data_IF_012994211494
#
_entry.id   IF_012994211494
#
_cell.length_a   1.000
_cell.length_b   1.000
_cell.length_c   1.000
_cell.angle_alpha   90.00
_cell.angle_beta   90.00
_cell.angle_gamma   90.00
#
_symmetry.space_group_name_H-M   'P 1'
#
loop_
_entity.id
_entity.type
_entity.pdbx_description
1 polymer ?
#
# COMPACT_ATOMS: atom_id res chain seq x y z
N UNK A 1 2.49 10.50 -4.32
CA UNK A 1 2.63 10.14 -2.19
C UNK A 1 3.75 11.05 -1.94
N UNK A 2 3.07 12.07 -1.22
CA UNK A 2 4.57 12.75 -0.31
C UNK A 2 5.16 12.07 0.64
N UNK A 3 6.31 12.38 -0.06
CA UNK A 3 7.65 11.81 0.68
C UNK A 3 7.92 12.62 2.25
N UNK A 4 8.03 11.54 3.07
CA UNK A 4 8.07 11.73 4.84
C UNK A 4 9.37 12.84 4.69
N UNK A 5 10.73 12.37 3.95
CA UNK A 5 11.32 13.08 4.28
C UNK A 5 12.33 13.00 2.97
N UNK A 6 12.96 13.96 2.51
CA UNK A 6 13.96 14.06 1.80
C UNK A 6 15.49 14.41 2.02
N UNK A 7 16.11 13.58 1.76
CA UNK A 7 17.87 13.82 1.79
C UNK A 7 18.59 13.57 0.87
N UNK A 8 19.96 14.53 0.61
CA UNK A 8 21.13 14.34 0.03
C UNK A 8 22.16 13.22 0.39
N UNK A 9 22.47 12.12 -0.19
CA UNK A 9 23.57 11.10 0.37
C UNK A 9 24.45 11.77 -0.37
N UNK A 10 25.25 11.84 0.78
CA UNK A 10 26.40 12.76 -0.55
C UNK A 10 27.94 12.17 0.02
N UNK A 11 28.87 11.60 -1.12
CA UNK A 11 30.22 11.13 -0.69
C UNK A 11 31.24 11.74 -0.98
N UNK A 12 32.25 12.23 -0.61
CA UNK A 12 33.36 12.88 -0.79
C UNK A 12 34.69 12.19 -0.15
N UNK A 13 35.94 12.52 -1.28
CA UNK A 13 36.94 12.02 -0.55
C UNK A 13 37.57 12.68 0.45
N UNK A 14 38.39 12.39 1.43
CA UNK A 14 38.91 12.43 2.41
C UNK A 14 39.85 13.78 2.49
N UNK A 15 40.60 13.85 1.47
CA UNK A 15 41.45 14.78 0.51
C UNK A 15 40.95 16.30 0.41
N UNK A 16 39.35 16.27 -0.30
CA UNK A 16 38.74 17.18 -0.21
C UNK A 16 38.00 18.35 0.88
N UNK A 17 38.58 18.01 2.45
CA UNK A 17 38.40 19.05 3.42
C UNK A 17 39.27 18.59 4.31
N UNK A 18 39.80 19.93 5.48
CA UNK A 18 40.50 19.44 6.29
C UNK A 18 40.63 18.47 7.40
N UNK A 19 38.75 18.29 7.64
CA UNK A 19 38.55 17.36 8.88
C UNK A 19 37.10 16.81 8.55
N UNK A 20 36.66 16.02 9.06
CA UNK A 20 35.59 15.12 9.02
C UNK A 20 34.12 16.31 10.06
N UNK A 21 34.96 16.77 10.97
CA UNK A 21 33.88 18.08 12.08
C UNK A 21 33.94 18.97 11.13
N UNK A 22 35.30 19.72 10.77
CA UNK A 22 35.06 21.41 9.92
C UNK A 22 33.98 20.79 8.83
N UNK A 23 34.08 19.67 7.70
CA UNK A 23 33.13 19.62 6.60
C UNK A 23 31.60 19.25 7.54
N UNK A 24 31.27 18.81 8.03
CA UNK A 24 30.00 18.42 9.00
C UNK A 24 29.35 20.04 9.30
N UNK A 25 30.39 21.02 9.66
CA UNK A 25 30.05 21.99 10.05
C UNK A 25 29.95 22.84 8.80
N UNK A 26 30.71 22.68 7.95
CA UNK A 26 30.59 23.48 6.71
C UNK A 26 29.27 23.19 5.61
N UNK A 27 28.82 21.78 5.89
CA UNK A 27 27.58 21.34 5.78
C UNK A 27 26.56 21.82 6.30
N UNK A 28 26.38 22.02 7.41
CA UNK A 28 25.16 22.19 8.70
C UNK A 28 24.84 23.94 8.14
N UNK A 29 26.03 24.81 8.17
CA UNK A 29 26.12 26.04 7.81
C UNK A 29 25.42 26.43 6.38
N UNK A 30 26.22 26.06 5.59
CA UNK A 30 26.10 26.15 4.18
C UNK A 30 24.84 25.74 3.46
N UNK A 31 24.68 24.27 3.70
CA UNK A 31 23.60 23.57 2.97
C UNK A 31 22.25 23.43 3.88
N UNK A 32 22.80 22.58 5.54
CA UNK A 32 21.77 22.43 5.77
C UNK A 32 20.40 23.58 6.90
N UNK A 33 21.10 24.81 6.34
CA UNK A 33 20.72 26.37 7.36
C UNK A 33 19.90 26.88 5.69
N UNK A 34 20.04 26.64 4.70
CA UNK A 34 19.19 26.97 3.47
C UNK A 34 17.57 26.75 3.47
N UNK A 35 18.03 25.60 4.23
CA UNK A 35 16.75 24.60 3.97
C UNK A 35 16.49 24.73 5.55
N UNK A 36 14.92 25.08 6.28
CA UNK A 36 14.44 25.41 7.26
C UNK A 36 14.16 23.81 8.16
N UNK A 37 14.98 22.91 7.58
CA UNK A 37 15.03 21.12 8.02
C UNK A 37 16.68 21.34 8.20
N UNK A 38 16.76 20.80 8.83
CA UNK A 38 18.64 21.34 9.40
C UNK A 38 19.95 20.03 9.79
N UNK A 39 19.54 18.99 9.73
CA UNK A 39 20.15 17.64 10.19
C UNK A 39 21.47 17.18 9.14
N UNK A 40 22.65 17.27 9.70
CA UNK A 40 23.66 16.75 8.88
C UNK A 40 24.27 15.50 9.91
N UNK A 41 23.91 13.95 9.57
CA UNK A 41 24.07 13.28 9.88
C UNK A 41 25.24 12.14 9.13
N UNK A 42 26.08 11.97 9.80
CA UNK A 42 27.46 10.96 9.40
C UNK A 42 26.38 9.53 9.04
N UNK A 43 26.70 9.07 7.50
CA UNK A 43 26.36 7.89 6.92
C UNK A 43 27.58 7.30 7.27
N UNK A 44 27.61 6.37 8.90
CA UNK A 44 28.64 5.23 8.54
C UNK A 44 28.72 4.30 7.72
N UNK A 45 29.13 3.78 6.97
CA UNK A 45 29.64 2.18 6.34
C UNK A 45 30.51 2.05 6.38
N UNK A 46 30.82 1.00 6.47
CA UNK A 46 32.03 -0.36 6.36
C UNK A 46 32.81 -0.26 4.91
N UNK A 47 34.00 -0.51 5.42
CA UNK A 47 35.13 -1.10 4.32
C UNK A 47 33.96 -2.33 3.62
N UNK A 48 34.01 -2.43 1.91
CA UNK A 48 33.29 -3.43 1.18
C UNK A 48 34.95 -4.30 0.69
N UNK A 49 34.36 -5.88 0.58
CA UNK A 49 35.35 -6.90 -0.07
C UNK A 49 35.07 -6.02 -1.74
N UNK A 50 35.95 -5.39 -2.33
CA UNK A 50 35.72 -4.54 -3.50
C UNK A 50 36.65 -6.15 -4.68
N UNK A 51 35.63 -6.70 -5.62
CA UNK A 51 36.57 -7.40 -7.02
C UNK A 51 37.27 -6.59 -7.74
N UNK A 52 37.32 -6.62 -9.20
CA UNK A 52 38.39 -6.65 -10.30
C UNK A 52 37.25 -5.06 -10.36
N UNK A 53 38.03 -3.89 -10.80
CA UNK A 53 37.12 -2.78 -11.36
C UNK A 53 36.28 -2.95 -11.92
N UNK A 54 36.62 -4.01 -13.45
CA UNK A 54 35.42 -4.52 -14.56
C UNK A 54 33.87 -4.82 -13.58
N UNK A 55 34.42 -5.59 -12.82
CA UNK A 55 33.06 -6.09 -12.00
C UNK A 55 32.31 -4.80 -10.90
N UNK A 56 33.04 -4.08 -10.43
CA UNK A 56 32.49 -2.75 -9.79
C UNK A 56 31.81 -1.83 -10.60
N UNK A 57 31.93 -2.00 -12.12
CA UNK A 57 31.28 -0.62 -12.69
C UNK A 57 30.09 -1.45 -13.19
N UNK A 58 30.13 -2.82 -13.30
CA UNK A 58 28.48 -3.50 -13.65
C UNK A 58 27.67 -3.89 -12.40
N UNK A 59 28.70 -3.81 -10.97
CA UNK A 59 27.46 -3.67 -9.90
C UNK A 59 27.16 -2.64 -9.67
N UNK A 60 28.26 -1.30 -9.57
CA UNK A 60 27.18 0.06 -9.50
C UNK A 60 26.40 0.53 -10.75
N UNK A 61 26.23 -0.01 -11.96
CA UNK A 61 24.53 -0.19 -13.19
C UNK A 61 23.60 -0.76 -12.27
N UNK A 62 24.43 -2.41 -11.51
CA UNK A 62 23.18 -3.15 -10.99
C UNK A 62 22.13 -2.64 -9.99
N UNK A 63 23.15 -1.43 -8.74
CA UNK A 63 22.71 -1.15 -7.76
C UNK A 63 21.74 0.34 -8.32
N UNK A 64 22.19 0.57 -9.14
CA UNK A 64 21.19 1.83 -9.59
C UNK A 64 19.86 1.27 -10.13
N UNK A 65 19.94 0.20 -10.86
CA UNK A 65 18.50 -0.57 -10.72
C UNK A 65 17.80 -1.34 -9.76
N UNK A 66 18.33 -1.65 -9.36
CA UNK A 66 18.07 -1.90 -7.70
C UNK A 66 17.20 -1.18 -6.86
N UNK A 67 18.13 0.08 -6.90
CA UNK A 67 17.28 1.65 -6.04
C UNK A 67 15.90 1.72 -6.45
N UNK A 68 15.97 1.76 -7.71
CA UNK A 68 14.69 2.03 -8.64
C UNK A 68 13.29 0.94 -8.01
N UNK A 69 13.95 -0.63 -8.38
CA UNK A 69 13.47 -1.42 -8.23
C UNK A 69 13.08 -1.85 -6.32
N UNK A 70 13.16 -1.48 -5.67
CA UNK A 70 13.26 -1.45 -4.34
C UNK A 70 12.27 -0.16 -3.75
N UNK A 71 12.58 1.05 -4.63
CA UNK A 71 11.60 2.07 -4.32
C UNK A 71 10.70 1.60 -4.83
N UNK A 72 10.28 1.08 -5.84
CA UNK A 72 9.02 0.57 -6.22
C UNK A 72 8.06 -0.33 -5.95
N UNK A 73 8.93 -1.84 -4.91
CA UNK A 73 8.63 -2.67 -4.13
C UNK A 73 7.79 -1.72 -2.67
N UNK A 74 8.86 -0.80 -2.54
CA UNK A 74 8.23 0.07 -1.21
C UNK A 74 7.22 1.17 -1.64
N UNK A 75 6.54 1.43 -2.49
CA UNK A 75 5.68 2.81 -2.81
C UNK A 75 4.53 1.10 -3.04
N UNK A 76 4.56 0.13 -3.39
CA UNK A 76 3.39 -1.08 -3.33
C UNK A 76 3.04 -1.23 -1.95
N UNK A 77 4.20 -1.53 -1.03
CA UNK A 77 3.60 -1.95 0.35
C UNK A 77 3.18 -0.54 1.25
N UNK A 78 3.01 0.83 0.59
CA UNK A 78 2.79 1.87 1.10
C UNK A 78 1.23 1.84 0.72
N UNK A 79 0.81 1.24 -0.65
CA UNK A 79 -0.43 1.29 -1.19
C UNK A 79 -1.15 0.36 -0.37
N UNK A 80 -0.50 -0.36 -0.05
CA UNK A 80 -1.16 -2.03 0.68
C UNK A 80 -1.72 -1.56 2.05
N UNK A 81 -0.80 -0.54 2.76
CA UNK A 81 -1.05 0.13 4.21
C UNK A 81 -2.27 0.82 4.05
N UNK A 82 -2.28 1.56 2.88
CA UNK A 82 -3.87 2.94 2.93
C UNK A 82 -4.40 2.25 2.57
N UNK A 83 -4.68 0.17 1.82
CA UNK A 83 -5.98 -0.32 1.51
C UNK A 83 -6.30 -0.83 2.98
N UNK A 84 -5.38 -0.89 4.44
CA UNK A 84 -5.67 -1.75 4.80
C UNK A 84 -5.80 -1.06 6.49
N UNK A 85 -5.34 0.07 6.47
CA UNK A 85 -5.34 1.10 7.72
C UNK A 85 -6.62 2.43 7.18
N UNK A 86 -7.08 3.25 8.31
CA UNK A 86 -8.04 4.12 7.44
C UNK A 86 -6.57 5.12 7.75
N UNK A 87 -6.74 6.22 6.62
CA UNK A 87 -6.23 6.90 5.41
C UNK A 87 -5.22 8.21 6.84
N UNK A 88 -5.78 7.90 7.84
CA UNK A 88 -4.99 9.20 9.00
C UNK A 88 -3.98 8.54 10.13
N UNK A 89 -4.12 6.74 10.04
CA UNK A 89 -2.99 6.04 10.62
C UNK A 89 -1.61 5.36 9.72
N UNK A 90 -1.85 5.49 8.56
CA UNK A 90 -0.97 5.08 7.59
C UNK A 90 0.53 5.18 8.20
N UNK A 91 0.74 6.56 8.53
CA UNK A 91 2.39 7.17 8.20
C UNK A 91 2.94 6.88 10.20
N UNK A 92 1.74 6.76 11.13
CA UNK A 92 2.21 6.13 12.17
C UNK A 92 2.71 4.46 12.86
N UNK A 93 2.29 3.85 11.57
CA UNK A 93 2.70 2.56 11.32
C UNK A 93 3.98 2.69 10.33
N UNK A 94 4.43 3.75 9.81
CA UNK A 94 5.62 3.40 9.10
C UNK A 94 7.02 3.22 10.17
N UNK A 95 7.03 2.08 10.53
CA UNK A 95 8.12 1.91 11.47
C UNK A 95 9.30 1.03 10.86
N UNK A 96 10.67 1.27 11.10
CA UNK A 96 11.83 0.02 10.69
C UNK A 96 12.53 0.28 12.34
N UNK A 97 12.14 -1.12 12.78
CA UNK A 97 12.75 -2.03 13.53
C UNK A 97 11.59 -1.59 14.49
N UNK A 98 10.99 -1.28 14.70
CA UNK A 98 9.85 -0.12 15.59
C UNK A 98 10.83 1.62 16.31
N UNK A 99 11.52 1.42 14.96
CA UNK A 99 11.75 3.11 15.15
C UNK A 99 11.08 3.85 14.32
N UNK A 100 10.81 5.20 14.31
CA UNK A 100 10.64 5.73 13.17
C UNK A 100 11.41 6.01 12.08
N UNK A 101 10.96 6.12 10.77
CA UNK A 101 11.79 5.60 9.42
C UNK A 101 13.15 7.05 9.70
N UNK A 102 12.30 8.20 9.56
CA UNK A 102 13.21 9.48 10.11
C UNK A 102 14.20 8.94 10.91
N UNK A 103 13.86 8.43 11.98
CA UNK A 103 15.20 8.26 13.32
C UNK A 103 15.79 6.95 12.72
N UNK A 104 15.26 5.95 12.06
CA UNK A 104 16.51 4.72 11.63
C UNK A 104 17.28 5.16 10.27
N UNK A 105 17.07 6.09 9.57
CA UNK A 105 17.80 6.72 8.93
C UNK A 105 19.14 7.52 9.27
N UNK A 106 18.50 8.32 10.09
CA UNK A 106 19.69 8.94 11.08
C UNK A 106 20.60 8.52 11.76
N UNK A 107 20.05 7.28 11.83
CA UNK A 107 21.27 6.08 12.79
C UNK A 107 21.46 4.76 12.22
N UNK A 108 21.56 4.69 11.06
CA UNK A 108 21.80 3.98 10.04
C UNK A 108 22.89 3.45 9.83
N UNK A 109 23.13 1.99 10.17
CA UNK A 109 23.92 1.27 10.52
C UNK A 109 23.98 -0.24 9.86
N UNK A 110 25.21 -0.27 8.88
CA UNK A 110 25.60 -1.95 8.47
C UNK A 110 25.30 -2.80 9.29
N UNK A 111 24.58 -4.02 8.61
CA UNK A 111 23.30 -4.87 9.44
C UNK A 111 24.56 -6.14 9.58
N UNK A 112 25.83 -6.03 9.99
CA UNK A 112 27.22 -7.18 9.91
C UNK A 112 25.81 -8.80 9.97
N UNK A 113 25.04 -8.63 10.69
CA UNK A 113 25.32 -10.52 11.49
C UNK A 113 24.33 -10.76 10.37
N UNK A 114 23.47 -10.10 9.55
CA UNK A 114 22.90 -10.54 8.15
C UNK A 114 23.43 -10.50 6.80
N UNK A 115 24.58 -8.86 7.07
CA UNK A 115 25.40 -8.79 5.37
C UNK A 115 26.69 -8.98 5.97
N UNK A 116 27.17 -10.05 5.68
CA UNK A 116 28.46 -10.31 6.04
C UNK A 116 29.48 -9.78 5.60
N UNK A 117 30.70 -9.05 6.54
CA UNK A 117 31.72 -7.98 5.47
C UNK A 117 32.77 -8.99 4.77
N UNK A 118 32.68 -10.01 4.75
CA UNK A 118 33.51 -10.94 4.12
C UNK A 118 33.50 -12.01 3.12
N UNK A 119 31.99 -11.42 2.47
CA UNK A 119 31.32 -11.71 1.11
C UNK A 119 32.09 -10.33 -0.08
N UNK A 120 31.89 -10.64 -1.15
CA UNK A 120 31.96 -10.07 -2.00
C UNK A 120 30.86 -8.78 -1.99
N UNK A 121 31.00 -7.76 -3.13
CA UNK A 121 29.53 -6.72 -3.11
C UNK A 121 28.80 -7.47 -3.93
N UNK A 122 28.81 -8.29 -5.11
CA UNK A 122 27.96 -8.85 -5.53
C UNK A 122 27.54 -10.07 -4.99
N UNK A 123 27.96 -10.92 -4.02
CA UNK A 123 27.47 -11.82 -3.27
C UNK A 123 26.18 -11.10 -2.18
N UNK A 124 26.40 -9.71 -1.38
CA UNK A 124 25.53 -9.44 -0.64
C UNK A 124 24.99 -8.59 -1.55
N UNK A 125 24.74 -7.81 -2.91
CA UNK A 125 23.61 -7.68 -3.66
C UNK A 125 22.76 -8.91 -4.03
N UNK A 126 23.13 -9.91 -4.50
CA UNK A 126 22.54 -11.29 -4.67
C UNK A 126 21.92 -11.37 -3.37
N UNK A 127 21.94 -11.68 -2.12
CA UNK A 127 21.18 -11.75 -0.97
C UNK A 127 20.67 -10.97 -0.76
N UNK A 128 20.76 -9.57 -0.82
CA UNK A 128 19.47 -8.76 -0.05
C UNK A 128 18.82 -8.38 -1.00
N UNK A 129 19.27 -9.33 -2.80
CA UNK A 129 17.58 -9.01 -3.27
C UNK A 129 17.08 -10.23 -3.31
N UNK A 130 17.32 -11.26 -2.84
CA UNK A 130 16.84 -13.02 -2.46
C UNK A 130 15.79 -12.29 -1.08
N UNK A 131 16.44 -11.61 -0.24
CA UNK A 131 15.44 -11.30 0.84
C UNK A 131 14.65 -10.24 0.19
N UNK A 132 14.83 -9.31 -0.35
CA UNK A 132 13.34 -8.55 -0.83
C UNK A 132 12.53 -9.53 -1.59
N UNK A 133 13.15 -10.01 -2.88
CA UNK A 133 11.90 -10.72 -3.53
C UNK A 133 11.15 -12.32 -2.57
N UNK A 134 11.76 -12.75 -1.41
CA UNK A 134 10.97 -13.54 -0.80
C UNK A 134 9.66 -12.72 0.21
N UNK A 135 10.26 -11.67 0.88
CA UNK A 135 9.04 -10.47 1.47
C UNK A 135 8.05 -10.14 0.58
N UNK A 136 8.41 -9.60 -0.52
CA UNK A 136 7.47 -9.33 -1.60
C UNK A 136 6.48 -10.52 -1.88
N UNK A 137 7.04 -11.76 -2.26
CA UNK A 137 6.22 -13.09 -2.80
C UNK A 137 4.98 -13.34 -1.24
N UNK A 138 5.84 -13.55 -0.75
CA UNK A 138 5.31 -13.73 0.98
C UNK A 138 3.82 -12.68 1.42
N UNK A 139 3.99 -11.27 0.81
CA UNK A 139 3.29 -10.06 1.51
C UNK A 139 2.43 -10.40 0.18
N UNK A 140 2.44 -10.71 -1.20
CA UNK A 140 1.48 -10.48 -2.34
C UNK A 140 0.57 -11.48 -2.34
N UNK A 141 1.35 -13.14 -1.57
CA UNK A 141 0.07 -14.13 -1.65
C UNK A 141 -1.40 -13.81 -0.10
N UNK A 142 -0.86 -12.87 0.60
CA UNK A 142 -1.58 -12.83 1.91
C UNK A 142 -2.71 -11.83 1.58
N UNK A 143 -2.06 -10.58 0.58
CA UNK A 143 -2.58 -9.43 0.16
C UNK A 143 -3.81 -10.36 -0.98
N UNK A 144 -3.37 -11.33 -2.07
CA UNK A 144 -4.56 -11.94 -2.71
C UNK A 144 -5.33 -12.68 -2.05
N UNK A 145 -5.05 -13.20 -1.07
CA UNK A 145 -6.07 -14.21 -0.02
C UNK A 145 -6.94 -12.68 0.55
N UNK A 146 -6.69 -12.17 1.11
CA UNK A 146 -7.22 -10.89 1.77
C UNK A 146 -8.57 -10.57 0.22
N UNK A 147 -7.79 -9.84 -0.95
CA UNK A 147 -8.75 -9.44 -1.28
C UNK A 147 -10.07 -10.47 -1.66
N UNK A 148 -10.01 -11.74 -2.17
CA UNK A 148 -10.70 -12.66 -2.12
C UNK A 148 -11.71 -13.16 -1.07
N UNK A 149 -11.05 -12.83 0.22
CA UNK A 149 -12.14 -12.86 1.28
C UNK A 149 -13.09 -11.54 1.59
N UNK A 150 -12.26 -10.63 1.52
CA UNK A 150 -13.24 -9.50 1.28
C UNK A 150 -14.02 -9.24 -0.29
N UNK A 151 -13.74 -9.93 -0.88
CA UNK A 151 -14.92 -10.13 -1.81
C UNK A 151 -16.09 -10.81 -1.94
N UNK A 152 -15.37 -11.89 -1.17
CA UNK A 152 -16.50 -12.92 -0.70
C UNK A 152 -17.26 -12.50 0.37
N UNK A 153 -16.91 -11.65 1.23
CA UNK A 153 -17.59 -11.26 2.08
C UNK A 153 -18.27 -9.89 1.71
N UNK A 154 -18.31 -9.02 0.60
CA UNK A 154 -19.05 -7.87 -0.02
C UNK A 154 -19.79 -9.00 -0.86
N UNK A 155 -19.53 -9.79 -1.41
CA UNK A 155 -20.68 -10.66 -2.48
C UNK A 155 -22.36 -11.28 -1.04
N UNK A 156 -21.38 -11.99 0.21
CA UNK A 156 -21.98 -12.83 1.04
C UNK A 156 -22.99 -11.30 1.73
N UNK A 157 -22.77 -9.99 1.57
CA UNK A 157 -23.17 -8.69 2.25
C UNK A 157 -24.43 -8.60 1.56
N UNK A 158 -24.07 -7.96 -0.02
CA UNK A 158 -24.58 -8.20 -1.16
C UNK A 158 -26.18 -8.47 -0.99
N UNK A 159 -26.33 -10.11 -0.60
CA UNK A 159 -27.43 -10.57 -0.37
C UNK A 159 -28.36 -9.81 0.60
N UNK A 160 -27.69 -9.28 1.79
CA UNK A 160 -28.18 -8.07 2.62
C UNK A 160 -28.47 -7.18 2.38
N UNK A 161 -28.21 -6.38 1.41
CA UNK A 161 -28.23 -5.38 0.80
C UNK A 161 -29.29 -4.69 0.11
N UNK A 162 -29.98 -3.85 0.16
CA UNK A 162 -31.27 -3.34 -0.72
C UNK A 162 -32.90 -3.30 -0.01
N UNK A 163 -33.40 -2.71 -0.74
CA UNK A 163 -34.85 -2.25 -0.12
C UNK A 163 -35.76 -3.79 0.16
N UNK A 164 -36.85 -3.93 0.54
CA UNK A 164 -37.93 -5.45 0.56
C UNK A 164 -37.79 -6.18 -0.66
N UNK A 165 -37.90 -5.46 -1.35
CA UNK A 165 -38.32 -6.10 -2.74
C UNK A 165 -36.81 -6.88 -3.40
N UNK A 166 -35.85 -6.76 -3.31
CA UNK A 166 -34.18 -7.22 -3.68
C UNK A 166 -33.69 -8.33 -2.05
N UNK A 167 -33.71 -7.07 -1.00
CA UNK A 167 -33.38 -8.01 -0.08
C UNK A 167 -33.29 -9.28 0.71
N UNK A 168 -32.45 -10.36 1.00
CA UNK A 168 -32.82 -11.45 1.62
C UNK A 168 -34.08 -11.35 2.91
N UNK A 169 -34.62 -12.11 2.51
CA UNK A 169 -35.35 -12.44 3.42
C UNK A 169 -35.20 -13.57 4.68
N UNK A 170 -34.04 -14.11 4.45
CA UNK A 170 -33.69 -14.77 5.37
C UNK A 170 -33.48 -14.36 7.07
N UNK A 171 -32.71 -13.27 7.15
CA UNK A 171 -32.64 -12.27 8.61
C UNK A 171 -33.69 -11.61 8.87
N UNK A 172 -34.95 -11.83 8.18
CA UNK A 172 -36.33 -10.58 8.42
C UNK A 172 -37.72 -11.52 9.12
N UNK A 173 -37.20 -12.70 8.07
CA UNK A 173 -38.40 -13.73 8.76
C UNK A 173 -38.24 -14.78 9.39
N UNK A 174 -39.01 -15.60 10.41
CA UNK A 174 -39.04 -16.12 11.17
C UNK A 174 -39.64 -18.06 11.33
N UNK A 175 -39.53 -18.91 11.82
CA UNK A 175 -40.25 -20.16 11.94
C UNK A 175 -42.02 -19.94 12.12
N UNK A 176 -42.30 -19.22 13.12
CA UNK A 176 -43.54 -18.41 12.88
C UNK A 176 -44.23 -17.76 12.68
N UNK A 177 -43.20 -17.36 11.64
CA UNK A 177 -44.34 -16.64 10.04
C UNK A 177 -44.87 -17.67 9.46
N UNK A 178 -44.72 -18.70 8.97
CA UNK A 178 -44.44 -19.62 8.16
C UNK A 178 -45.77 -20.83 8.76
N UNK A 179 -46.98 -21.33 7.51
CA UNK A 179 -47.48 -23.02 8.24
C UNK A 179 -46.36 -23.91 7.52
N UNK A 180 -45.46 -24.40 8.22
CA UNK A 180 -44.93 -25.49 7.98
C UNK A 180 -45.49 -26.96 7.93
N UNK A 181 -45.41 -27.94 7.05
CA UNK A 181 -45.93 -29.52 7.68
C UNK A 181 -47.39 -29.39 6.95
N UNK A 182 -47.68 -28.48 6.31
CA UNK A 182 -49.10 -28.43 6.06
C UNK A 182 -49.14 -28.99 4.66
N UNK A 183 -50.25 -30.34 4.57
CA UNK A 183 -50.34 -30.65 3.30
C UNK A 183 -51.14 -29.52 2.13
N UNK A 184 -52.02 -28.96 2.67
CA UNK A 184 -52.84 -28.34 1.72
C UNK A 184 -52.33 -26.72 1.96
N UNK A 185 -52.01 -26.18 2.69
CA UNK A 185 -51.55 -24.67 3.03
C UNK A 185 -50.50 -24.02 2.98
N UNK A 186 -50.10 -22.88 2.80
CA UNK A 186 -48.99 -22.13 2.50
C UNK A 186 -48.74 -21.11 2.64
N UNK A 187 -47.47 -19.85 3.29
CA UNK A 187 -47.93 -18.85 3.81
C UNK A 187 -46.76 -18.17 2.38
N UNK A 188 -46.88 -17.06 1.69
CA UNK A 188 -46.91 -16.45 0.55
C UNK A 188 -46.40 -14.83 1.25
N UNK A 189 -45.16 -14.58 1.24
CA UNK A 189 -44.44 -13.35 1.72
C UNK A 189 -45.05 -12.00 -0.01
N UNK A 190 -45.37 -11.00 0.61
CA UNK A 190 -45.78 -9.90 -0.23
C UNK A 190 -45.43 -8.66 0.49
N UNK A 191 -44.45 -8.24 -0.58
CA UNK A 191 -43.63 -6.58 -0.31
C UNK A 191 -44.80 -5.68 -1.31
N UNK A 192 -45.48 -4.57 -0.45
CA UNK A 192 -46.15 -3.84 -0.19
C UNK A 192 -45.90 -2.23 -0.40
N UNK A 193 -45.84 -1.59 -1.30
CA UNK A 193 -45.55 -0.07 -1.43
C UNK A 193 -46.44 0.44 0.20
N UNK A 194 -45.60 1.28 1.07
CA UNK A 194 -46.64 1.96 2.06
C UNK A 194 -47.98 2.77 1.96
N UNK A 195 -47.51 3.60 0.69
CA UNK A 195 -48.77 4.45 -0.12
C UNK A 195 -49.48 3.19 -0.46
N UNK A 196 -49.92 2.20 -0.51
CA UNK A 196 -51.25 1.13 -1.02
C UNK A 196 -51.83 -0.18 0.22
N UNK A 197 -51.06 0.13 1.62
CA UNK A 197 -50.88 -0.24 2.49
C UNK A 197 -52.59 -0.57 2.77
N UNK A 198 -53.24 0.56 3.05
CA UNK A 198 -54.63 0.90 3.49
C UNK A 198 -55.29 -0.34 2.16
N UNK A 199 -55.15 0.03 1.22
CA UNK A 199 -55.93 -0.91 -0.22
C UNK A 199 -55.45 -2.58 -0.23
N UNK A 200 -54.18 -2.84 0.34
CA UNK A 200 -53.71 -4.22 0.43
C UNK A 200 -54.83 -4.78 1.73
N UNK A 201 -54.63 -4.26 2.97
CA UNK A 201 -55.80 -4.51 3.99
C UNK A 201 -56.80 -5.09 3.88
N UNK A 202 -57.39 -4.01 3.36
CA UNK A 202 -59.06 -4.22 2.68
C UNK A 202 -59.57 -5.13 1.82
N UNK A 203 -58.25 -5.54 0.54
CA UNK A 203 -58.66 -6.30 -0.09
C UNK A 203 -58.08 -7.75 -0.58
N UNK A 204 -57.03 -8.00 0.61
CA UNK A 204 -55.91 -9.62 0.32
C UNK A 204 -57.08 -10.36 0.66
N UNK A 205 -57.69 -10.32 1.21
CA UNK A 205 -58.79 -11.80 1.76
C UNK A 205 -59.99 -11.94 0.33
N UNK A 206 -59.97 -10.94 -0.35
CA UNK A 206 -60.86 -11.24 -1.75
C UNK A 206 -59.95 -11.23 -2.62
N UNK A 207 -58.56 -11.08 -3.25
CA UNK A 207 -57.99 -11.36 -3.83
C UNK A 207 -58.13 -12.53 -4.89
N UNK A 208 -58.34 -13.91 -4.22
CA UNK A 208 -58.81 -14.97 -5.10
C UNK A 208 -59.28 -15.79 -4.05
N UNK A 209 -60.06 -17.33 -4.38
CA UNK A 209 -60.13 -17.65 -3.64
C UNK A 209 -59.58 -18.47 -2.54
N UNK A 210 -60.14 -18.98 -1.28
CA UNK A 210 -59.27 -20.05 -0.47
C UNK A 210 -58.27 -19.14 0.08
N UNK A 211 -58.31 -17.85 0.32
CA UNK A 211 -57.48 -16.91 1.06
C UNK A 211 -57.69 -17.35 2.60
N UNK A 212 -56.68 -17.22 3.57
CA UNK A 212 -57.21 -17.03 5.55
C UNK A 212 -57.81 -16.10 5.52
N UNK A 213 -58.97 -15.47 6.24
CA UNK A 213 -59.38 -14.49 6.76
C UNK A 213 -58.13 -13.99 7.84
N UNK A 214 -57.94 -12.87 8.20
CA UNK A 214 -56.88 -12.34 8.46
C UNK A 214 -55.61 -12.72 8.70
N UNK A 215 -55.22 -13.84 8.04
CA UNK A 215 -54.13 -14.11 8.57
C UNK A 215 -52.91 -13.37 7.43
N UNK A 216 -52.96 -11.87 7.39
CA UNK A 216 -52.47 -11.11 7.12
C UNK A 216 -51.12 -10.61 8.03
N UNK A 217 -49.96 -10.86 8.47
CA UNK A 217 -49.14 -10.30 9.81
C UNK A 217 -48.26 -9.64 9.19
N UNK A 218 -47.76 -8.10 9.42
CA UNK A 218 -46.50 -7.52 9.08
C UNK A 218 -45.37 -7.91 9.64
N UNK A 219 -44.17 -8.13 8.63
CA UNK A 219 -42.77 -8.65 9.23
C UNK A 219 -42.17 -7.63 9.59
N UNK A 220 -41.93 -6.75 8.47
CA UNK A 220 -40.98 -5.62 8.55
C UNK A 220 -41.31 -4.65 7.75
N UNK A 221 -40.55 -3.22 7.88
CA UNK A 221 -40.83 -2.15 7.04
C UNK A 221 -39.54 -1.63 6.80
N UNK A 222 -39.14 -0.81 5.57
CA UNK A 222 -38.46 0.10 4.88
C UNK A 222 -38.98 1.09 5.03
N UNK A 223 -37.83 2.35 4.63
CA UNK A 223 -38.41 3.87 3.99
C UNK A 223 -39.76 3.65 2.85
N UNK A 224 -40.12 2.69 2.05
CA UNK A 224 -40.61 2.76 1.30
C UNK A 224 -42.13 1.16 0.68
N UNK A 225 -41.54 0.37 1.68
CA UNK A 225 -42.09 -0.79 1.67
C UNK A 225 -42.13 -1.14 2.90
N UNK A 226 -43.79 -2.74 2.94
CA UNK A 226 -44.00 -3.32 4.16
C UNK A 226 -43.84 -4.77 3.60
N UNK A 227 -43.00 -5.31 4.45
CA UNK A 227 -43.22 -7.02 4.20
C UNK A 227 -44.29 -7.33 4.93
N UNK A 228 -45.55 -8.42 4.26
CA UNK A 228 -46.54 -8.96 4.97
C UNK A 228 -46.57 -10.63 4.73
N UNK A 229 -46.48 -11.45 5.75
CA UNK A 229 -47.19 -12.74 5.26
C UNK A 229 -48.97 -13.29 5.21
N UNK A 230 -49.07 -14.34 4.19
CA UNK A 230 -50.17 -14.26 3.81
C UNK A 230 -50.29 -15.42 4.06
N UNK A 231 -51.36 -16.18 4.72
CA UNK A 231 -51.41 -17.86 5.03
C UNK A 231 -53.17 -18.27 3.66
N UNK A 232 -52.70 -18.72 2.73
CA UNK A 232 -53.56 -19.39 1.78
C UNK A 232 -53.42 -20.89 0.92
N UNK A 233 -54.52 -21.08 0.64
CA UNK A 233 -54.25 -23.09 0.30
C UNK A 233 -53.32 -22.90 -1.13
N UNK A 234 -52.09 -23.88 -1.02
CA UNK A 234 -51.03 -24.11 -1.46
C UNK A 234 -51.50 -23.61 -3.51
N UNK A 235 -53.06 -24.68 -3.79
CA UNK A 235 -53.14 -24.85 -5.06
C UNK A 235 -53.70 -23.05 -5.98
N UNK A 236 -53.44 -22.28 -4.72
CA UNK A 236 -54.24 -20.77 -5.52
C UNK A 236 -53.05 -19.72 -5.21
N UNK A 237 -51.64 -20.32 -4.90
CA UNK A 237 -50.62 -19.84 -4.32
C UNK A 237 -49.98 -18.63 -5.43
N UNK A 238 -50.29 -19.63 -6.70
CA UNK A 238 -49.83 -18.86 -7.54
C UNK A 238 -50.87 -17.86 -8.83
N UNK A 239 -52.00 -17.92 -8.31
CA UNK A 239 -53.15 -17.09 -8.75
C UNK A 239 -52.96 -15.72 -7.62
N UNK A 240 -52.91 -16.14 -6.80
CA UNK A 240 -53.14 -14.61 -6.05
C UNK A 240 -51.66 -13.94 -5.92
N UNK A 241 -50.26 -14.86 -6.25
CA UNK A 241 -49.17 -13.74 -6.75
C UNK A 241 -49.29 -12.93 -8.00
N UNK A 242 -50.16 -13.67 -8.97
CA UNK A 242 -50.39 -13.00 -10.36
C UNK A 242 -51.02 -11.97 -9.97
N UNK A 243 -52.38 -11.86 -9.05
CA UNK A 243 -53.37 -10.86 -8.76
C UNK A 243 -52.57 -9.90 -8.10
N UNK A 244 -51.92 -10.13 -7.22
CA UNK A 244 -50.92 -9.22 -6.35
C UNK A 244 -50.03 -8.19 -7.57
N UNK A 245 -49.26 -8.85 -8.75
CA UNK A 245 -48.67 -8.26 -9.52
C UNK A 245 -49.80 -6.84 -10.22
N UNK A 246 -51.02 -7.52 -10.14
CA UNK A 246 -52.09 -6.41 -10.92
C UNK A 246 -52.40 -5.58 -9.93
N UNK A 247 -51.94 -5.57 -8.70
CA UNK A 247 -52.68 -4.30 -7.64
C UNK A 247 -51.25 -3.91 -7.47
N UNK A 248 -50.30 -4.13 -8.03
CA UNK A 248 -48.94 -3.59 -8.00
C UNK A 248 -48.19 -3.85 -6.73
N UNK A 249 -48.94 -5.09 -5.71
CA UNK A 249 -47.75 -5.72 -4.95
C UNK A 249 -46.86 -6.80 -5.63
N UNK A 250 -45.57 -6.86 -4.49
CA UNK A 250 -44.34 -7.74 -5.28
C UNK A 250 -44.57 -8.57 -4.24
N UNK A 251 -44.72 -10.33 -4.64
CA UNK A 251 -44.73 -11.03 -3.96
C UNK A 251 -43.43 -11.73 -4.30
N UNK A 252 -43.37 -11.94 -3.20
CA UNK A 252 -41.65 -12.74 -2.85
C UNK A 252 -41.38 -14.30 -2.72
N UNK A 253 -41.28 -15.11 -4.27
CA UNK A 253 -40.60 -16.33 -3.72
C UNK A 253 -39.76 -16.76 -2.59
N UNK A 254 -40.84 -17.33 -1.81
CA UNK A 254 -39.76 -17.73 -0.69
C UNK A 254 -39.94 -18.72 0.11
N UNK A 255 -39.17 -20.18 -0.10
CA UNK A 255 -39.84 -20.85 0.82
C UNK A 255 -39.05 -21.52 1.77
N UNK A 256 -39.36 -21.32 3.15
CA UNK A 256 -38.46 -21.31 4.31
C UNK A 256 -38.09 -22.78 4.69
N UNK A 257 -36.82 -22.59 4.69
CA UNK A 257 -36.22 -24.20 5.37
C UNK A 257 -34.98 -22.80 6.61
N UNK A 258 -35.37 -24.07 7.71
CA UNK A 258 -34.11 -23.50 9.04
C UNK A 258 -32.75 -23.86 8.29
N UNK A 259 -32.24 -24.83 7.47
CA UNK A 259 -31.51 -25.33 6.98
C UNK A 259 -30.53 -23.83 6.29
N UNK A 260 -31.92 -23.50 5.02
CA UNK A 260 -31.17 -22.30 4.50
C UNK A 260 -30.51 -21.42 4.82
N UNK A 261 -31.47 -21.17 6.07
CA UNK A 261 -31.32 -19.81 6.51
C UNK A 261 -29.86 -19.80 7.54
N UNK A 262 -29.60 -21.10 8.14
CA UNK A 262 -28.28 -21.17 8.82
C UNK A 262 -27.20 -20.89 7.90
N UNK A 263 -27.47 -21.48 6.97
CA UNK A 263 -26.38 -22.25 5.57
C UNK A 263 -26.30 -20.72 5.20
N UNK A 264 -27.11 -19.59 5.32
CA UNK A 264 -26.40 -18.03 5.13
C UNK A 264 -26.21 -17.59 5.50
N UNK A 265 -26.40 -17.62 7.12
CA UNK A 265 -25.92 -16.31 8.34
C UNK A 265 -24.51 -17.23 8.22
N UNK A 266 -24.15 -18.69 8.47
CA UNK A 266 -23.11 -19.60 8.55
C UNK A 266 -21.97 -18.70 7.71
N UNK A 267 -22.48 -18.91 6.00
CA UNK A 267 -21.51 -18.40 5.22
C UNK A 267 -20.90 -16.68 5.05
N UNK A 268 -22.19 -15.84 5.75
CA UNK A 268 -21.47 -14.56 6.15
C UNK A 268 -20.51 -14.49 7.18
N UNK A 269 -20.87 -15.59 8.76
CA UNK A 269 -20.10 -14.88 9.80
C UNK A 269 -18.43 -15.24 9.07
N UNK A 270 -18.74 -16.98 8.29
CA UNK A 270 -17.12 -17.74 7.99
C UNK A 270 -16.24 -16.62 6.88
N UNK A 271 -17.18 -16.14 6.22
CA UNK A 271 -16.44 -14.89 4.81
C UNK A 271 -16.28 -13.74 6.18
N UNK A 272 -17.12 -12.97 7.17
CA UNK A 272 -16.80 -12.35 7.72
C UNK A 272 -15.61 -12.41 8.59
N UNK A 273 -15.49 -13.46 9.10
CA UNK A 273 -14.09 -14.43 10.20
C UNK A 273 -13.23 -14.67 9.52
N UNK A 274 -13.13 -14.70 8.08
CA UNK A 274 -11.69 -14.71 7.68
C UNK A 274 -11.06 -13.86 6.84
N UNK A 275 -12.14 -12.80 6.06
CA UNK A 275 -11.40 -11.31 6.00
C UNK A 275 -10.68 -10.66 7.04
N UNK A 276 -11.48 -10.72 8.69
CA UNK A 276 -11.21 -10.20 9.41
C UNK A 276 -9.74 -10.79 10.36
N UNK A 277 -9.81 -12.16 10.14
CA UNK A 277 -8.32 -13.16 9.97
C UNK A 277 -6.98 -12.38 9.56
N UNK A 278 -7.37 -12.36 7.87
CA UNK A 278 -6.86 -12.34 7.27
C UNK A 278 -5.98 -10.75 6.58
N UNK A 279 -7.28 -9.82 7.34
CA UNK A 279 -7.10 -8.50 7.60
C UNK A 279 -5.78 -8.08 8.79
N UNK A 280 -5.75 -8.64 9.77
CA UNK A 280 -4.87 -8.98 10.92
C UNK A 280 -3.67 -9.39 10.25
N UNK A 281 -3.52 -10.46 9.52
CA UNK A 281 -1.82 -11.42 9.10
C UNK A 281 -1.07 -10.17 8.11
N UNK A 282 -2.41 -9.86 7.37
CA UNK A 282 -1.76 -8.74 6.41
C UNK A 282 -1.10 -7.55 7.15
N UNK A 283 -2.02 -6.69 7.66
CA UNK A 283 -1.57 -5.54 8.88
C UNK A 283 -0.07 -6.01 9.41
N UNK A 284 0.09 -6.70 10.07
CA UNK A 284 1.46 -7.78 10.71
C UNK A 284 2.40 -7.85 9.60
N UNK A 285 1.86 -8.24 8.22
CA UNK A 285 3.02 -9.09 7.49
C UNK A 285 3.41 -7.51 6.55
N UNK A 286 2.70 -6.70 6.56
CA UNK A 286 2.92 -5.42 5.34
C UNK A 286 3.93 -4.74 6.63
N UNK A 287 3.95 -4.06 7.72
CA UNK A 287 4.50 -3.51 8.62
C UNK A 287 5.86 -4.32 8.84
N UNK A 288 6.43 -5.83 8.95
CA UNK A 288 7.49 -6.27 8.75
C UNK A 288 8.20 -6.09 7.23
N UNK A 289 7.31 -5.96 6.10
CA UNK A 289 7.66 -5.80 5.00
C UNK A 289 8.32 -4.61 4.80
N UNK A 290 7.52 -3.68 5.32
CA UNK A 290 8.09 -2.30 5.32
C UNK A 290 9.31 -1.97 5.57
N UNK A 291 9.53 -2.36 6.83
CA UNK A 291 10.61 -2.32 8.05
C UNK A 291 11.79 -3.18 7.33
N UNK A 292 12.06 -4.13 6.51
CA UNK A 292 12.95 -5.00 6.20
C UNK A 292 13.53 -4.65 4.45
N UNK A 293 12.38 -4.33 3.54
CA UNK A 293 12.29 -3.46 2.30
C UNK A 293 12.98 -2.39 2.74
N UNK A 294 12.60 -1.32 3.34
CA UNK A 294 13.40 -0.03 3.45
C UNK A 294 15.05 -0.03 4.02
N UNK A 295 14.81 -0.98 5.31
CA UNK A 295 16.25 -1.17 5.87
C UNK A 295 17.03 -2.01 4.41
N UNK A 296 17.11 -3.02 3.43
CA UNK A 296 17.64 -3.46 2.27
C UNK A 296 17.57 -2.43 1.10
N UNK A 297 17.45 -1.65 1.27
CA UNK A 297 17.01 0.13 0.55
C UNK A 297 18.59 0.80 0.79
N UNK A 298 18.15 0.80 2.37
CA UNK A 298 19.59 1.58 2.88
C UNK A 298 20.85 0.61 3.00
N UNK A 299 20.92 -0.47 2.54
CA UNK A 299 22.03 -0.96 2.76
C UNK A 299 22.42 -1.29 1.11
N UNK A 300 21.50 -1.30 -0.01
CA UNK A 300 21.80 -1.03 -1.07
C UNK A 300 22.40 0.48 -1.53
N UNK A 301 21.75 1.36 -1.08
CA UNK A 301 22.40 2.86 -0.93
C UNK A 301 23.99 3.01 -0.70
N UNK A 302 23.93 2.34 0.81
CA UNK A 302 25.05 1.93 1.37
C UNK A 302 26.47 1.33 0.10
N UNK A 303 25.95 0.33 -0.08
CA UNK A 303 26.98 -0.11 -1.34
C UNK A 303 27.30 0.48 -3.03
N UNK A 304 26.04 1.20 -3.31
CA UNK A 304 26.21 2.11 -4.10
C UNK A 304 26.64 3.31 -4.08
N UNK A 305 26.57 3.84 -2.94
CA UNK A 305 27.52 5.31 -2.52
C UNK A 305 29.11 4.44 -2.53
N UNK A 306 29.57 3.72 -1.23
CA UNK A 306 30.94 3.10 -1.33
C UNK A 306 31.40 2.60 -2.88
N UNK A 307 30.81 2.38 -3.58
CA UNK A 307 31.01 1.42 -5.11
C UNK A 307 31.74 2.79 -6.50
N UNK A 308 30.75 4.00 -5.84
CA UNK A 308 30.68 4.62 -7.02
C UNK A 308 31.48 6.03 -6.34
N UNK A 309 32.05 5.29 -5.19
CA UNK A 309 33.17 6.24 -4.80
C UNK A 309 34.61 5.89 -4.70
N UNK A 310 33.94 4.35 -4.89
CA UNK A 310 35.83 4.19 -5.03
C UNK A 310 35.82 3.80 -6.53
N UNK A 311 35.38 4.06 -7.53
CA UNK A 311 35.43 4.47 -9.01
C UNK A 311 35.56 5.86 -9.26
N UNK A 312 35.25 6.98 -8.53
CA UNK A 312 35.10 8.16 -9.05
C UNK A 312 36.43 8.74 -8.20
N UNK A 313 37.17 8.19 -6.87
CA UNK A 313 37.85 8.79 -6.01
C UNK A 313 39.23 7.80 -5.93
N UNK A 314 39.04 6.56 -6.04
CA UNK A 314 40.02 5.31 -5.94
C UNK A 314 40.36 5.02 -4.90
N UNK A 315 41.37 4.25 -5.18
CA UNK A 315 41.56 3.37 -3.84
C UNK A 315 42.69 4.14 -2.43
N UNK A 316 43.05 4.01 -1.45
CA UNK A 316 42.25 3.72 -0.22
C UNK A 316 40.72 4.36 0.00
N UNK A 317 40.05 3.50 0.02
CA UNK A 317 38.51 4.22 0.03
C UNK A 317 38.20 4.89 1.60
N UNK A 318 38.89 5.81 1.10
CA UNK A 318 38.87 6.73 2.73
C UNK A 318 37.95 8.14 2.19
N UNK A 319 36.71 7.81 2.58
CA UNK A 319 35.61 8.86 2.37
C UNK A 319 35.34 9.47 3.74
N UNK A 320 33.98 11.26 3.32
CA UNK A 320 33.24 11.43 3.90
C UNK A 320 32.01 11.46 3.71
N UNK A 321 31.25 10.75 4.50
CA UNK A 321 30.22 10.12 3.88
C UNK A 321 28.74 10.85 5.12
N UNK A 322 27.63 11.61 4.41
CA UNK A 322 26.69 12.20 4.73
C UNK A 322 25.37 11.90 4.30
N UNK A 323 24.56 11.92 5.06
CA UNK A 323 22.98 12.07 4.99
C UNK A 323 22.68 13.82 5.53
N UNK A 324 22.46 14.24 4.36
CA UNK A 324 21.57 16.19 4.58
C UNK A 324 20.14 15.83 4.54
N UNK A 325 19.39 16.00 5.60
CA UNK A 325 17.66 16.39 5.58
C UNK A 325 17.60 17.54 4.81
N UNK A 326 17.21 18.04 3.67
CA UNK A 326 16.03 18.83 2.54
C UNK A 326 14.62 18.75 2.52
N UNK A 327 14.44 20.08 2.42
CA UNK A 327 12.84 20.09 1.87
C UNK A 327 12.95 19.68 0.41
N UNK A 328 12.18 19.21 -0.14
CA UNK A 328 11.86 18.75 -1.33
C UNK A 328 11.82 19.77 -2.30
N UNK A 329 11.18 21.09 -2.14
CA UNK A 329 11.39 22.27 -2.84
C UNK A 329 13.19 22.96 -3.25
N UNK A 330 13.92 22.79 -1.87
CA UNK A 330 15.38 23.14 -2.08
C UNK A 330 16.37 22.03 -2.42
N UNK A 331 15.96 21.37 -2.68
CA UNK A 331 16.71 20.11 -3.00
C UNK A 331 18.02 20.37 -4.21
N UNK A 332 17.08 21.30 -5.34
CA UNK A 332 18.00 22.11 -6.13
C UNK A 332 19.50 23.39 -5.44
N UNK A 333 18.56 23.85 -4.91
CA UNK A 333 19.31 25.04 -4.25
C UNK A 333 20.82 24.50 -3.29
N UNK A 334 20.39 23.13 -2.50
CA UNK A 334 21.29 22.40 -1.86
C UNK A 334 22.22 21.88 -2.63
N UNK A 335 22.05 21.38 -4.03
CA UNK A 335 23.09 20.48 -4.50
C UNK A 335 23.65 21.71 -5.63
N UNK A 336 23.48 22.84 -5.55
CA UNK A 336 23.94 24.08 -6.41
C UNK A 336 25.05 24.66 -5.83
N UNK A 337 24.91 24.75 -4.10
CA UNK A 337 25.73 25.13 -3.02
C UNK A 337 27.24 23.98 -3.09
N UNK A 338 26.70 22.82 -2.95
CA UNK A 338 27.54 21.80 -3.20
C UNK A 338 28.31 21.78 -4.17
N UNK A 339 27.81 21.97 -5.47
CA UNK A 339 28.45 21.67 -6.59
C UNK A 339 29.26 23.33 -6.83
N UNK A 340 28.93 24.57 -6.20
CA UNK A 340 30.12 25.45 -6.33
C UNK A 340 31.09 25.49 -5.43
N UNK A 341 31.00 24.46 -4.18
CA UNK A 341 32.36 24.57 -3.05
C UNK A 341 32.86 22.95 -4.00
N UNK A 342 32.43 22.07 -4.25
CA UNK A 342 33.15 20.90 -4.68
C UNK A 342 32.88 20.29 -6.05
N UNK A 343 32.32 21.21 -6.70
CA UNK A 343 32.52 20.95 -8.11
C UNK A 343 33.98 20.81 -8.96
N UNK A 344 34.88 21.08 -8.38
CA UNK A 344 36.21 20.91 -8.71
C UNK A 344 36.75 19.21 -8.56
N UNK A 345 35.99 18.19 -7.99
CA UNK A 345 36.09 17.21 -8.21
C UNK A 345 36.21 16.42 -9.29
N UNK A 346 35.11 16.89 -10.43
CA UNK A 346 34.15 16.79 -11.48
C UNK A 346 35.80 16.18 -12.27
N UNK A 347 36.84 17.37 -12.11
CA UNK A 347 38.10 17.19 -12.86
C UNK A 347 37.52 17.73 -14.56
N UNK A 348 38.07 17.11 -15.19
CA UNK A 348 38.14 17.13 -16.86
C UNK A 348 36.77 17.30 -17.25
N UNK A 349 36.25 15.49 -16.74
CA UNK A 349 34.79 15.57 -16.77
C UNK A 349 34.19 16.51 -17.28
N UNK A 350 33.88 17.58 -16.46
CA UNK A 350 33.61 18.72 -16.64
C UNK A 350 33.83 19.84 -16.82
N UNK A 351 33.23 20.91 -18.52
CA UNK A 351 33.91 21.57 -18.27
C UNK A 351 33.83 22.80 -17.80
N UNK A 352 34.89 23.91 -17.63
CA UNK A 352 34.43 24.77 -16.25
C UNK A 352 34.83 26.01 -17.38
N UNK A 353 33.89 27.08 -17.00
CA UNK A 353 34.29 28.84 -17.86
C UNK A 353 35.79 29.32 -16.84
N UNK A 354 35.58 30.49 -17.61
CA UNK A 354 36.78 31.52 -17.25
C UNK A 354 36.96 31.42 -15.96
N UNK A 355 35.60 31.67 -15.06
CA UNK A 355 35.74 31.69 -13.31
C UNK A 355 35.38 30.54 -12.62
N UNK A 356 35.89 29.58 -13.63
CA UNK A 356 35.81 27.56 -12.57
C UNK A 356 35.04 27.23 -12.13
N UNK A 357 33.69 28.24 -12.58
CA UNK A 357 32.47 27.22 -12.54
C UNK A 357 32.36 26.31 -13.70
N UNK A 358 31.40 25.26 -13.48
CA UNK A 358 30.90 23.89 -14.36
C UNK A 358 30.45 24.94 -14.93
N UNK A 359 30.21 24.45 -16.07
CA UNK A 359 29.38 24.76 -17.06
C UNK A 359 28.26 24.02 -17.42
N UNK A 360 27.03 24.45 -17.02
CA UNK A 360 25.91 23.61 -17.47
C UNK A 360 25.10 23.24 -18.41
N UNK A 361 25.68 23.81 -19.30
CA UNK A 361 25.25 24.02 -21.47
C UNK A 361 26.38 23.51 -21.73
N UNK A 362 27.20 22.25 -21.96
CA UNK A 362 28.17 22.22 -22.70
C UNK A 362 27.53 21.65 -24.02
N UNK A 363 28.50 22.09 -25.18
CA UNK A 363 28.29 21.86 -26.52
C UNK A 363 28.82 19.75 -27.02
N UNK A 364 30.26 20.22 -25.66
CA UNK A 364 30.78 18.80 -25.64
C UNK A 364 30.15 17.51 -25.22
N UNK A 365 29.63 17.91 -24.01
CA UNK A 365 28.23 17.26 -23.48
C UNK A 365 27.09 16.85 -24.65
N UNK A 366 26.74 17.61 -25.82
CA UNK A 366 25.71 17.18 -26.40
C UNK A 366 25.83 16.65 -27.58
N UNK A 367 26.73 16.20 -27.58
CA UNK A 367 27.70 15.33 -28.72
C UNK A 367 27.16 13.82 -28.25
N UNK A 368 26.83 13.77 -26.72
CA UNK A 368 27.14 12.52 -26.42
C UNK A 368 25.74 12.60 -25.24
N UNK A 369 24.64 13.57 -25.27
CA UNK A 369 23.74 13.70 -24.02
C UNK A 369 22.91 12.79 -24.47
N UNK A 370 23.10 11.91 -25.51
CA UNK A 370 22.04 10.54 -25.61
C UNK A 370 22.51 9.43 -24.88
N UNK A 371 23.77 9.80 -24.01
CA UNK A 371 24.65 8.53 -23.77
C UNK A 371 24.63 9.02 -22.56
N UNK A 372 25.47 9.91 -21.81
CA UNK A 372 25.48 10.34 -20.52
C UNK A 372 24.17 10.97 -20.17
N UNK A 373 23.96 10.01 -18.97
CA UNK A 373 23.01 10.36 -17.71
C UNK A 373 22.26 11.64 -17.51
N UNK A 374 21.42 12.48 -17.42
CA UNK A 374 20.96 13.42 -16.89
C UNK A 374 21.49 13.82 -16.12
N UNK A 375 21.37 13.14 -15.07
CA UNK A 375 22.24 12.99 -13.52
C UNK A 375 23.23 12.79 -12.98
N UNK A 376 24.48 12.98 -14.34
CA UNK A 376 25.64 12.89 -13.92
C UNK A 376 26.17 14.19 -13.35
N UNK A 377 26.15 14.01 -11.95
CA UNK A 377 26.76 15.03 -11.10
C UNK A 377 28.67 15.18 -10.60
N UNK A 378 28.94 16.27 -10.62
CA UNK A 378 30.55 16.17 -10.28
C UNK A 378 31.43 15.58 -9.06
N UNK A 379 30.45 14.74 -7.84
CA UNK A 379 30.59 14.48 -7.45
C UNK A 379 30.08 13.37 -6.73
N UNK A 380 29.57 12.36 -5.97
CA UNK A 380 28.80 11.20 -5.42
C UNK A 380 27.73 11.73 -4.55
N UNK A 381 26.80 12.12 -5.51
CA UNK A 381 25.36 12.19 -4.62
C UNK A 381 24.28 11.89 -5.23
N UNK A 382 23.60 11.52 -4.44
CA UNK A 382 22.20 10.79 -4.48
C UNK A 382 21.39 11.42 -3.16
N UNK A 383 19.66 11.59 -4.51
CA UNK A 383 18.47 12.08 -4.43
C UNK A 383 18.07 10.68 -3.53
N UNK A 384 17.63 11.10 -1.53
CA UNK A 384 16.75 9.88 -1.32
C UNK A 384 15.39 10.39 -0.43
N UNK A 385 14.53 9.65 -1.38
CA UNK A 385 12.93 10.10 -1.11
C UNK A 385 12.80 8.95 -0.21
N UNK A 386 12.12 9.42 1.04
CA UNK A 386 11.40 8.01 2.42
C UNK A 386 9.85 8.17 2.36
N UNK A 387 9.73 6.84 1.51
CA UNK A 387 8.19 7.18 1.48
C UNK A 387 6.96 6.52 2.46
#
# INVERSE_FOLDING_TARGET
>A
MESIANYLLLSLPQSSYSSDAALKHWLEENVARLTAASLVTNFAIPDFKIGTLDSLVNEVEDLAKLDVQFQQSLSKIVDIYGAVYESRAVNEHKRVNNVEVGQYVRQFRWNTSKYRLDKSVGDLVSLITSDVAAVETDLRAVYSAYQQAKNALVSAARKNNGDLTVKSLHDIVSKDDFVVDSEYLTTVLVVVPKALQAQFVASYETLTSYVVPRSAKLLSSDSEFQLYSVTLFKKFAAEFALRCREQKWHPRDFNYSEESVNALRQEYNVAGSQEKQLKRELTVLATTAYSEVTAALFHIKALRVYCESVLRYGLPPQFYIYLIEVKAKDINRAKNVLVDQFGHLGGNAFNVDKNGKIKKNDAGLSEYASLVDTEYEPFVVYEVAIL
#
